data_IF_901876343546
#
_entry.id   IF_901876343546
#
_cell.length_a   1.000
_cell.length_b   1.000
_cell.length_c   1.000
_cell.angle_alpha   90.00
_cell.angle_beta   90.00
_cell.angle_gamma   90.00
#
_symmetry.space_group_name_H-M   'P 1'
#
loop_
_entity.id
_entity.type
_entity.pdbx_description
1 polymer ?
#
# COMPACT_ATOMS: atom_id res chain seq x y z
N UNK A 1 -22.89 4.72 3.29
CA UNK A 1 -21.85 5.33 2.08
C UNK A 1 -20.60 4.47 1.58
N UNK A 2 -20.25 3.70 0.88
CA UNK A 2 -19.22 2.54 0.42
C UNK A 2 -17.83 3.57 0.68
N UNK A 3 -18.28 4.56 0.11
CA UNK A 3 -16.76 5.33 -0.39
C UNK A 3 -16.08 5.79 0.90
N UNK A 4 -16.59 5.89 1.77
CA UNK A 4 -15.69 5.80 3.50
C UNK A 4 -15.13 4.84 3.72
N UNK A 5 -15.13 3.26 3.29
CA UNK A 5 -14.83 1.91 4.27
C UNK A 5 -13.26 2.02 3.08
N UNK A 6 -13.32 2.84 1.85
CA UNK A 6 -11.98 2.90 1.38
C UNK A 6 -11.39 4.26 1.31
N UNK A 7 -12.01 4.91 1.71
CA UNK A 7 -10.84 6.30 2.25
C UNK A 7 -11.07 7.00 1.08
N UNK A 8 -12.05 7.21 0.05
CA UNK A 8 -12.47 7.91 -1.29
C UNK A 8 -14.08 8.71 -0.92
N UNK A 9 -13.61 10.05 -1.62
CA UNK A 9 -14.91 10.57 -1.63
C UNK A 9 -15.34 9.84 -2.99
N UNK A 10 -16.91 10.47 -2.51
CA UNK A 10 -18.08 10.13 -3.45
C UNK A 10 -17.75 10.26 -5.19
N UNK A 11 -17.24 11.08 -5.45
CA UNK A 11 -16.29 11.27 -7.01
C UNK A 11 -15.65 10.46 -7.50
N UNK A 12 -14.39 10.06 -6.18
CA UNK A 12 -13.49 10.12 -6.16
C UNK A 12 -13.74 8.53 -6.73
N UNK A 13 -14.65 7.72 -5.68
CA UNK A 13 -15.34 6.21 -6.07
C UNK A 13 -16.05 6.14 -7.32
N UNK A 14 -16.83 7.15 -7.71
CA UNK A 14 -17.48 7.15 -9.38
C UNK A 14 -16.71 6.98 -10.29
N UNK A 15 -15.10 7.77 -10.15
CA UNK A 15 -13.84 7.49 -11.01
C UNK A 15 -13.80 6.27 -11.32
N UNK A 16 -13.18 5.91 -9.70
CA UNK A 16 -12.45 4.57 -9.84
C UNK A 16 -13.35 3.51 -10.27
N UNK A 17 -14.67 3.42 -10.12
CA UNK A 17 -15.68 2.41 -10.64
C UNK A 17 -15.87 2.92 -12.32
N UNK A 18 -15.53 3.71 -12.70
CA UNK A 18 -15.60 3.79 -14.33
C UNK A 18 -13.87 3.26 -14.82
N UNK A 19 -13.58 3.76 -14.58
CA UNK A 19 -12.13 2.82 -14.78
C UNK A 19 -11.91 1.84 -14.74
N UNK A 20 -12.44 0.78 -13.56
CA UNK A 20 -12.49 -0.53 -13.76
C UNK A 20 -13.43 -1.39 -14.66
N UNK A 21 -14.85 -0.25 -14.54
CA UNK A 21 -15.66 -0.80 -15.58
C UNK A 21 -14.84 -1.29 -16.83
N UNK A 22 -13.39 -0.38 -17.57
CA UNK A 22 -13.09 0.01 -18.59
C UNK A 22 -11.88 -1.59 -18.66
N UNK A 23 -11.59 -1.20 -17.58
CA UNK A 23 -10.29 -2.69 -17.46
C UNK A 23 -10.97 -4.05 -17.44
N UNK A 24 -11.96 -4.02 -16.62
CA UNK A 24 -12.57 -5.61 -16.70
C UNK A 24 -13.39 -5.83 -17.94
N UNK A 25 -13.77 -4.59 -18.60
CA UNK A 25 -14.67 -4.91 -20.02
C UNK A 25 -16.69 -5.19 -19.45
N UNK A 26 -16.87 -4.72 -18.31
CA UNK A 26 -18.09 -5.43 -17.37
C UNK A 26 -18.30 -4.33 -16.43
N UNK A 27 -19.50 -3.66 -16.29
CA UNK A 27 -20.53 -2.80 -15.72
C UNK A 27 -20.29 -2.90 -13.84
N UNK A 28 -19.70 -4.08 -13.67
CA UNK A 28 -19.23 -4.56 -12.15
C UNK A 28 -20.63 -4.27 -11.05
N UNK A 29 -21.21 -3.30 -11.37
CA UNK A 29 -22.26 -3.04 -10.57
C UNK A 29 -23.77 -2.42 -11.33
N UNK A 30 -25.17 -2.81 -11.45
CA UNK A 30 -26.26 -2.95 -12.10
C UNK A 30 -27.14 -2.62 -10.97
N UNK A 31 -28.18 -1.73 -11.28
CA UNK A 31 -29.53 -1.37 -10.69
C UNK A 31 -30.78 -2.94 -10.65
N UNK A 32 -30.47 -3.79 -9.25
CA UNK A 32 -31.65 -4.18 -9.09
C UNK A 32 -32.54 -3.82 -8.06
N UNK A 33 -33.13 -4.56 -8.04
CA UNK A 33 -34.89 -4.51 -6.96
C UNK A 33 -34.35 -3.46 -5.49
N UNK A 34 -33.36 -3.93 -4.85
CA UNK A 34 -32.80 -3.33 -3.54
C UNK A 34 -31.71 -2.62 -3.61
N UNK A 35 -31.64 -1.89 -5.02
CA UNK A 35 -30.27 -0.98 -5.14
C UNK A 35 -28.98 -1.82 -6.27
N UNK A 36 -27.72 -1.24 -5.95
CA UNK A 36 -26.94 -1.92 -6.77
C UNK A 36 -26.23 -3.06 -6.48
N UNK A 37 -26.84 -3.74 -7.06
CA UNK A 37 -26.04 -5.13 -7.14
C UNK A 37 -24.60 -5.96 -8.47
N UNK A 38 -23.83 -6.62 -7.46
CA UNK A 38 -22.80 -7.11 -8.78
C UNK A 38 -23.51 -7.75 -9.88
N UNK A 39 -22.56 -7.85 -10.73
CA UNK A 39 -22.51 -8.45 -12.08
C UNK A 39 -21.83 -9.80 -11.41
N UNK A 40 -22.36 -10.88 -12.57
CA UNK A 40 -21.64 -12.39 -12.23
C UNK A 40 -20.36 -11.87 -12.33
N UNK A 41 -19.77 -11.57 -13.44
CA UNK A 41 -18.38 -11.14 -13.40
C UNK A 41 -17.69 -10.81 -12.18
N UNK A 42 -18.45 -9.40 -11.87
CA UNK A 42 -17.88 -8.70 -10.22
C UNK A 42 -18.03 -9.87 -9.03
N UNK A 43 -19.21 -10.52 -9.33
CA UNK A 43 -18.98 -11.68 -7.75
C UNK A 43 -17.68 -12.68 -8.29
N UNK A 44 -17.91 -13.04 -9.07
CA UNK A 44 -16.45 -13.86 -9.81
C UNK A 44 -14.97 -13.42 -9.13
N UNK A 45 -14.94 -12.03 -9.43
CA UNK A 45 -13.60 -11.29 -9.48
C UNK A 45 -13.06 -10.73 -7.61
N UNK A 46 -14.89 -11.03 -7.20
CA UNK A 46 -14.74 -10.49 -5.51
C UNK A 46 -14.16 -11.71 -4.88
N UNK A 47 -14.36 -12.51 -5.08
CA UNK A 47 -13.37 -13.82 -4.77
C UNK A 47 -12.21 -14.50 -5.28
N UNK A 48 -11.93 -14.34 -6.37
CA UNK A 48 -10.67 -13.81 -7.00
C UNK A 48 -9.24 -13.23 -6.66
N UNK A 49 -9.68 -11.36 -6.60
CA UNK A 49 -8.89 -10.45 -6.24
C UNK A 49 -8.31 -10.44 -5.00
N UNK A 50 -8.49 -11.32 -3.93
CA UNK A 50 -8.32 -11.31 -2.29
C UNK A 50 -6.91 -11.63 -2.48
N UNK A 51 -7.03 -12.90 -2.80
CA UNK A 51 -5.28 -13.30 -2.20
C UNK A 51 -4.10 -13.08 -3.53
N UNK A 52 -4.99 -12.70 -4.36
CA UNK A 52 -4.25 -11.80 -5.42
C UNK A 52 -3.31 -10.75 -5.36
N UNK A 53 -4.37 -10.20 -4.39
CA UNK A 53 -3.61 -8.77 -3.86
C UNK A 53 -2.86 -8.76 -2.69
N UNK A 54 -3.14 -9.42 -2.10
CA UNK A 54 -2.86 -9.68 -0.82
C UNK A 54 -1.11 -10.41 -0.92
N UNK A 55 -0.66 -10.98 -1.93
CA UNK A 55 0.17 -11.67 -2.72
C UNK A 55 1.28 -9.94 -2.88
N UNK A 56 0.14 -9.32 -3.81
CA UNK A 56 1.16 -8.37 -4.63
C UNK A 56 1.27 -7.22 -3.03
N UNK A 57 0.69 -7.00 -2.28
CA UNK A 57 1.44 -5.99 -0.51
C UNK A 57 2.14 -7.22 -0.14
N UNK A 58 2.30 -8.42 -0.25
CA UNK A 58 3.93 -9.15 0.60
C UNK A 58 4.89 -8.60 -0.64
N UNK A 59 4.48 -8.39 -1.88
CA UNK A 59 5.63 -8.25 -2.58
C UNK A 59 6.21 -6.83 -2.35
N UNK A 60 5.14 -5.90 -2.44
CA UNK A 60 5.61 -4.65 -2.39
C UNK A 60 5.67 -3.99 -1.10
N UNK A 61 5.82 -4.69 -0.16
CA UNK A 61 5.83 -4.38 1.43
C UNK A 61 7.33 -5.31 2.00
N UNK A 62 7.60 -6.23 0.92
CA UNK A 62 9.17 -6.79 1.19
C UNK A 62 10.11 -5.31 1.29
N UNK A 63 10.05 -4.21 1.37
CA UNK A 63 10.81 -2.46 1.34
C UNK A 63 10.34 -2.80 2.49
N UNK A 64 10.16 -3.88 4.03
CA UNK A 64 10.56 -2.90 5.35
C UNK A 64 12.04 -3.55 5.46
N UNK A 65 12.77 -4.14 5.09
CA UNK A 65 14.35 -3.68 5.74
C UNK A 65 15.22 -3.04 4.91
N UNK A 66 15.22 -1.67 5.20
CA UNK A 66 15.57 -0.30 4.74
C UNK A 66 17.24 -0.79 5.12
N UNK A 67 18.16 -1.33 4.77
CA UNK A 67 19.51 -1.56 4.72
C UNK A 67 19.73 -0.43 3.97
N UNK A 68 19.73 0.92 4.55
CA UNK A 68 20.80 2.14 4.17
C UNK A 68 21.99 2.68 4.90
N UNK A 69 23.15 2.38 3.84
CA UNK A 69 24.45 2.69 4.28
C UNK A 69 24.58 3.83 3.90
N UNK A 70 24.80 4.56 5.11
CA UNK A 70 24.89 6.19 5.27
C UNK A 70 26.60 6.54 5.48
N UNK A 71 27.21 7.10 4.77
CA UNK A 71 29.32 8.08 4.53
C UNK A 71 28.69 8.68 5.28
N UNK A 72 29.22 9.02 6.84
CA UNK A 72 29.78 10.49 7.04
C UNK A 72 31.31 10.68 7.81
N UNK A 73 31.23 11.89 6.67
CA UNK A 73 32.79 12.29 7.40
C UNK A 73 32.80 13.37 8.22
N UNK A 74 33.41 12.72 8.96
CA UNK A 74 33.70 13.35 10.58
C UNK A 74 35.66 13.94 10.61
N UNK A 75 35.69 15.57 11.01
CA UNK A 75 37.04 15.74 11.64
C UNK A 75 37.77 15.01 12.75
N UNK A 76 38.62 14.61 12.20
CA UNK A 76 39.64 13.58 13.73
C UNK A 76 39.38 13.76 15.38
N UNK A 77 38.97 14.79 15.15
CA UNK A 77 38.48 15.32 16.81
C UNK A 77 37.46 15.31 17.52
N UNK A 78 36.64 15.58 16.16
CA UNK A 78 35.15 15.42 16.74
C UNK A 78 34.76 14.06 16.84
N UNK A 79 35.04 12.66 15.27
CA UNK A 79 35.41 11.56 15.78
C UNK A 79 35.25 11.01 16.77
N UNK A 80 36.95 11.44 17.26
CA UNK A 80 37.24 10.94 18.70
C UNK A 80 35.92 11.16 20.05
N UNK A 81 35.41 12.42 19.84
CA UNK A 81 34.04 12.52 20.54
C UNK A 81 32.52 11.92 20.99
N UNK A 82 32.20 11.89 19.40
CA UNK A 82 31.00 11.50 18.90
C UNK A 82 31.30 10.13 18.83
N UNK A 83 32.19 9.37 18.24
CA UNK A 83 31.94 8.04 18.17
C UNK A 83 31.41 7.26 19.17
N UNK A 84 32.40 7.90 20.77
CA UNK A 84 32.43 6.26 21.93
C UNK A 84 30.78 6.66 22.23
N UNK A 85 30.05 7.28 22.18
CA UNK A 85 28.61 7.63 22.57
C UNK A 85 27.26 7.11 21.31
N UNK A 86 27.63 7.14 20.26
CA UNK A 86 26.74 6.89 19.23
C UNK A 86 26.91 5.30 18.63
N UNK A 87 28.11 4.90 19.21
CA UNK A 87 28.23 3.47 18.60
C UNK A 87 27.35 2.55 19.31
N UNK A 88 27.36 2.41 20.66
CA UNK A 88 25.71 1.67 21.01
C UNK A 88 24.57 1.90 20.51
N UNK A 89 24.09 3.48 20.21
CA UNK A 89 22.68 3.54 19.95
C UNK A 89 22.73 3.32 18.27
N UNK A 90 23.79 3.28 17.68
CA UNK A 90 23.48 3.06 16.01
C UNK A 90 23.11 1.53 16.04
N UNK A 91 24.54 0.55 17.33
CA UNK A 91 23.72 -1.08 16.99
C UNK A 91 22.44 -1.29 17.66
N UNK A 92 22.12 -0.34 18.19
CA UNK A 92 20.28 -0.74 18.85
C UNK A 92 19.62 -0.38 18.03
N UNK A 93 19.49 0.94 17.21
CA UNK A 93 18.42 1.55 16.19
C UNK A 93 19.04 1.05 14.80
N UNK A 94 19.84 0.79 14.45
CA UNK A 94 20.39 0.22 12.76
C UNK A 94 21.20 -0.90 12.57
N UNK A 95 20.82 -1.95 13.31
CA UNK A 95 21.71 -3.23 13.12
C UNK A 95 21.88 -3.60 11.94
#
# INVERSE_FOLDING_TARGET
HAARHVRLSQPSMSRALTRLRGIFNDDLLVRGSSGLVPTPQAERLAQMLPPVLDALRGMVNRQGERRSKTIMAIPDHQALILLPPLLPLLREHAP
#
